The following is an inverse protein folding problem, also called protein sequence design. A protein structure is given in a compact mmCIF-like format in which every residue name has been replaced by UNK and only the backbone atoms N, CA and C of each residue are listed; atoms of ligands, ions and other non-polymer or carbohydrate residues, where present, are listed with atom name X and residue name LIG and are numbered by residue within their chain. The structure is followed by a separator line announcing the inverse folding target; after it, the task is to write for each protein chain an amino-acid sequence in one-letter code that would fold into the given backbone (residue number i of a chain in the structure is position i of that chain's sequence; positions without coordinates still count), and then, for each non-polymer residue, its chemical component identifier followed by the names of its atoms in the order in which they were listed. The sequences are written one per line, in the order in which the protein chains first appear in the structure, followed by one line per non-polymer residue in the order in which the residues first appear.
data_IF_106383489355
#
_entry.id   IF_106383489355
#
_cell.length_a   1.000
_cell.length_b   1.000
_cell.length_c   1.000
_cell.angle_alpha   90.00
_cell.angle_beta   90.00
_cell.angle_gamma   90.00
#
_symmetry.space_group_name_H-M   'P 1'
#
loop_
_entity.id
_entity.type
_entity.pdbx_description
1 polymer ?
#
# COMPACT_ATOMS: atom_id res chain seq x y z
N UNK A 1 -17.03 32.62 50.80
CA UNK A 1 -15.42 33.03 50.33
C UNK A 1 -15.21 32.10 49.18
N UNK A 2 -14.15 32.82 48.22
CA UNK A 2 -13.46 32.15 46.86
C UNK A 2 -15.30 31.93 45.49
N UNK A 3 -14.69 32.67 44.84
CA UNK A 3 -14.17 33.19 43.77
C UNK A 3 -13.83 32.73 42.67
N UNK A 4 -14.19 33.07 41.57
CA UNK A 4 -13.83 33.06 39.92
C UNK A 4 -12.52 31.98 39.61
N UNK A 5 -12.88 31.15 38.63
CA UNK A 5 -12.16 31.59 37.62
C UNK A 5 -13.00 30.97 36.00
N UNK A 6 -13.28 31.54 35.10
CA UNK A 6 -13.15 30.61 33.72
C UNK A 6 -11.94 30.17 33.00
N UNK A 7 -12.15 28.90 32.73
CA UNK A 7 -11.43 28.36 31.55
C UNK A 7 -12.09 27.67 30.35
N UNK A 8 -12.42 28.24 29.04
CA UNK A 8 -12.64 27.70 28.28
C UNK A 8 -11.31 26.77 27.73
N UNK A 9 -11.38 25.72 26.84
CA UNK A 9 -10.45 24.87 26.19
C UNK A 9 -11.13 23.87 25.65
N UNK A 10 -12.14 23.68 24.73
CA UNK A 10 -11.34 23.30 23.49
C UNK A 10 -9.97 22.36 23.27
N UNK A 11 -10.66 21.13 22.18
CA UNK A 11 -9.89 20.37 21.96
C UNK A 11 -9.98 18.58 23.15
N UNK A 12 -10.44 17.48 22.58
CA UNK A 12 -10.21 17.20 21.39
C UNK A 12 -11.27 16.38 21.28
N UNK A 13 -12.14 16.41 20.14
CA UNK A 13 -12.58 15.23 19.19
C UNK A 13 -11.43 14.49 19.32
N UNK A 14 -11.27 13.18 19.56
CA UNK A 14 -10.55 12.11 19.47
C UNK A 14 -11.73 11.78 18.13
N UNK A 15 -10.50 12.19 16.99
CA UNK A 15 -10.84 11.79 15.55
C UNK A 15 -10.07 10.31 15.75
N UNK A 16 -10.92 9.42 16.37
CA UNK A 16 -10.50 7.60 15.74
C UNK A 16 -10.92 8.30 13.74
N UNK A 17 -9.36 8.43 13.14
CA UNK A 17 -9.84 8.35 11.88
C UNK A 17 -10.06 7.48 11.56
N UNK A 18 -11.31 6.87 11.50
CA UNK A 18 -11.73 5.72 10.71
C UNK A 18 -12.26 6.13 9.27
N UNK A 19 -11.03 6.23 8.58
CA UNK A 19 -10.94 6.66 7.07
C UNK A 19 -11.45 5.52 6.88
N UNK A 20 -12.24 5.78 6.46
CA UNK A 20 -14.00 5.01 5.43
C UNK A 20 -13.00 4.82 3.67
N UNK A 21 -12.30 3.73 3.69
CA UNK A 21 -11.79 3.85 2.72
C UNK A 21 -12.58 3.28 1.81
N UNK A 22 -13.22 3.50 0.79
CA UNK A 22 -14.11 2.98 -0.30
C UNK A 22 -13.59 1.90 -1.14
N UNK A 23 -14.14 0.64 -0.55
CA UNK A 23 -14.02 -0.54 -0.49
C UNK A 23 -13.90 -1.26 -2.11
N UNK A 24 -13.74 -0.52 -2.78
CA UNK A 24 -13.36 -1.06 -4.15
C UNK A 24 -12.30 -2.08 -4.68
N UNK A 25 -11.25 -1.65 -4.38
CA UNK A 25 -10.00 -2.63 -4.47
C UNK A 25 -8.87 -2.16 -3.48
N UNK A 26 -9.28 -1.51 -2.60
CA UNK A 26 -8.71 -1.51 -1.40
C UNK A 26 -9.13 -2.29 -0.34
N UNK A 27 -7.96 -2.75 0.64
CA UNK A 27 -8.76 -3.17 1.97
C UNK A 27 -7.57 -2.62 3.36
N UNK A 28 -8.57 -2.05 4.02
CA UNK A 28 -7.73 -1.72 5.13
C UNK A 28 -7.32 -2.89 6.25
N UNK A 29 -6.09 -3.04 6.74
CA UNK A 29 -5.33 -3.54 7.87
C UNK A 29 -5.00 -2.79 8.67
N UNK A 30 -5.57 -3.49 10.13
CA UNK A 30 -4.84 -2.98 11.62
C UNK A 30 -3.83 -3.45 11.51
N UNK A 31 -3.29 -2.69 12.74
CA UNK A 31 -1.74 -3.16 12.93
C UNK A 31 -1.82 -4.73 13.20
N UNK A 32 -2.56 -4.75 14.60
CA UNK A 32 -2.75 -6.37 14.64
C UNK A 32 -2.84 -7.45 13.33
N UNK A 33 -3.06 -6.95 12.19
CA UNK A 33 -3.39 -7.35 10.94
C UNK A 33 -1.75 -7.43 10.24
N UNK A 34 -1.57 -6.39 10.26
CA UNK A 34 -0.10 -6.08 9.83
C UNK A 34 0.95 -6.69 10.14
N UNK A 35 1.16 -6.84 11.32
CA UNK A 35 2.10 -7.57 12.41
C UNK A 35 2.21 -8.97 12.05
N UNK A 36 1.31 -9.44 11.72
CA UNK A 36 1.73 -11.44 11.42
C UNK A 36 1.90 -11.73 10.14
N UNK A 37 1.10 -10.65 8.95
CA UNK A 37 1.17 -10.79 7.76
C UNK A 37 2.93 -10.27 7.26
N UNK A 38 3.52 -8.98 7.83
CA UNK A 38 4.50 -8.57 7.46
C UNK A 38 5.61 -9.84 8.30
N UNK A 39 5.28 -10.27 9.20
CA UNK A 39 6.34 -11.95 10.06
C UNK A 39 6.11 -12.80 8.91
N UNK A 40 4.64 -13.38 8.52
CA UNK A 40 4.74 -14.47 7.44
C UNK A 40 5.77 -14.32 6.42
N UNK A 41 5.38 -12.75 5.59
CA UNK A 41 5.77 -12.69 4.37
C UNK A 41 7.84 -12.43 4.79
N UNK A 42 8.39 -11.81 5.79
CA UNK A 42 9.57 -12.07 6.30
C UNK A 42 9.97 -13.54 6.04
N UNK A 43 9.53 -14.18 6.96
CA UNK A 43 9.90 -15.66 6.89
C UNK A 43 9.56 -16.29 5.50
N UNK A 44 8.84 -16.23 4.80
CA UNK A 44 9.01 -16.34 3.13
C UNK A 44 9.77 -16.26 2.51
N UNK A 45 10.33 -14.98 2.34
CA UNK A 45 11.23 -14.48 1.31
C UNK A 45 13.03 -14.82 2.29
N UNK A 46 12.37 -15.11 2.94
CA UNK A 46 14.22 -15.68 4.01
C UNK A 46 14.26 -16.92 3.31
N UNK A 47 13.69 -17.42 3.48
CA UNK A 47 13.24 -19.26 2.97
C UNK A 47 13.58 -19.19 1.79
N UNK A 48 12.70 -18.46 0.78
CA UNK A 48 12.79 -18.55 -0.54
C UNK A 48 14.13 -17.78 -1.18
N UNK A 49 14.94 -16.60 -0.24
CA UNK A 49 16.13 -16.22 -0.38
C UNK A 49 17.30 -17.35 -0.49
N UNK A 50 16.99 -18.06 0.47
CA UNK A 50 18.00 -19.58 0.96
C UNK A 50 18.06 -20.30 0.03
N UNK A 51 16.85 -20.50 -1.08
CA UNK A 51 17.08 -21.08 -1.97
C UNK A 51 17.00 -20.95 -3.27
N UNK A 52 17.45 -19.64 -2.98
CA UNK A 52 17.27 -18.97 -4.83
C UNK A 52 18.22 -18.99 -5.14
N UNK A 53 18.30 -19.13 -6.77
CA UNK A 53 19.33 -19.58 -7.66
C UNK A 53 20.26 -17.63 -8.03
N UNK A 54 21.31 -17.61 -8.42
CA UNK A 54 21.83 -16.43 -8.35
C UNK A 54 21.20 -15.23 -9.14
N UNK A 55 20.66 -15.33 -9.90
CA UNK A 55 19.41 -14.66 -10.59
C UNK A 55 18.40 -14.42 -9.85
N UNK A 56 17.59 -14.78 -9.44
CA UNK A 56 16.78 -14.80 -8.41
C UNK A 56 17.06 -14.50 -6.87
N UNK A 57 18.07 -14.73 -6.46
CA UNK A 57 18.50 -14.10 -4.89
C UNK A 57 18.45 -12.68 -4.90
N UNK A 58 19.03 -11.91 -5.94
CA UNK A 58 19.05 -10.07 -5.75
C UNK A 58 17.14 -9.72 -5.80
N UNK A 59 16.17 -10.43 -6.52
CA UNK A 59 14.57 -10.15 -6.62
C UNK A 59 14.73 -10.56 -4.39
N UNK A 60 14.79 -11.46 -4.01
CA UNK A 60 14.30 -11.93 -3.12
C UNK A 60 15.14 -11.13 -2.03
N UNK A 61 16.28 -10.55 -2.04
CA UNK A 61 17.14 -9.95 -1.31
C UNK A 61 16.41 -8.40 -0.89
N UNK A 62 15.79 -7.76 -2.18
CA UNK A 62 15.47 -6.71 -1.98
C UNK A 62 13.74 -6.65 -1.54
N UNK A 63 13.25 -7.82 -1.67
CA UNK A 63 11.73 -8.02 -0.81
C UNK A 63 12.21 -8.13 0.77
N UNK A 64 13.54 -8.51 1.13
CA UNK A 64 13.74 -8.85 2.83
C UNK A 64 14.17 -7.58 2.68
N UNK A 65 14.96 -6.96 2.33
CA UNK A 65 14.83 -5.43 2.68
C UNK A 65 13.79 -4.17 2.73
N UNK A 66 12.95 -4.93 2.00
CA UNK A 66 11.67 -3.82 1.89
C UNK A 66 10.51 -4.39 2.97
N UNK A 67 11.04 -5.47 3.54
CA UNK A 67 10.08 -5.90 4.61
C UNK A 67 10.40 -5.21 6.00
N UNK A 68 11.69 -5.43 6.05
CA UNK A 68 12.37 -4.81 7.18
C UNK A 68 12.58 -3.25 7.70
N UNK A 69 12.49 -2.41 6.31
CA UNK A 69 12.22 -0.96 6.66
C UNK A 69 10.78 -0.95 6.62
N UNK A 70 9.68 -2.08 6.05
CA UNK A 70 8.77 -1.57 6.64
C UNK A 70 8.22 -2.17 8.05
N UNK A 71 8.64 -2.91 8.69
CA UNK A 71 8.74 -3.30 10.21
C UNK A 71 9.19 -2.41 11.10
N UNK A 72 10.49 -2.22 10.49
CA UNK A 72 10.87 -1.10 11.13
C UNK A 72 10.23 0.54 11.12
N UNK A 73 9.62 0.79 10.06
CA UNK A 73 8.42 2.44 9.96
C UNK A 73 7.43 1.72 10.78
N UNK A 74 6.65 0.72 10.83
CA UNK A 74 5.96 0.27 11.42
C UNK A 74 6.17 0.36 13.14
N UNK A 75 6.84 -0.34 13.57
CA UNK A 75 7.27 -0.01 14.85
C UNK A 75 7.26 1.21 15.53
N UNK A 76 8.06 2.31 14.73
CA UNK A 76 8.42 3.23 15.23
C UNK A 76 7.61 4.70 14.85
N UNK A 77 6.27 4.03 14.49
CA UNK A 77 4.93 5.46 14.36
C UNK A 77 3.77 4.79 14.09
N UNK A 78 3.69 3.48 15.22
CA UNK A 78 2.59 2.32 15.36
C UNK A 78 1.26 3.70 14.94
N UNK A 79 1.03 4.35 16.13
CA UNK A 79 -0.69 5.52 16.23
C UNK A 79 -0.62 6.27 15.11
N UNK A 80 0.40 6.71 13.94
CA UNK A 80 -0.38 7.35 12.80
C UNK A 80 -0.09 6.89 11.43
N UNK A 81 -0.71 5.50 11.23
CA UNK A 81 -0.33 5.13 10.17
C UNK A 81 -1.49 4.18 10.03
N UNK A 82 -2.16 4.88 8.85
CA UNK A 82 -3.16 3.58 8.33
C UNK A 82 -2.01 2.46 7.18
N UNK A 83 -2.63 1.21 7.34
CA UNK A 83 -1.88 0.37 6.56
C UNK A 83 -3.49 -0.58 5.89
N UNK A 84 -2.65 -0.51 4.34
CA UNK A 84 -3.93 -0.87 3.11
C UNK A 84 -3.43 -1.89 2.36
N UNK A 85 -3.72 -3.03 1.98
CA UNK A 85 -3.65 -3.82 0.75
C UNK A 85 -4.08 -3.41 -0.37
N UNK A 86 -3.49 -3.35 -1.60
CA UNK A 86 -4.53 -3.21 -2.72
C UNK A 86 -4.60 -4.49 -3.33
N UNK A 87 -6.01 -4.71 -4.11
CA UNK A 87 -6.52 -5.99 -4.22
C UNK A 87 -7.45 -5.46 -5.85
N UNK A 88 -6.66 -5.00 -6.46
CA UNK A 88 -7.27 -4.49 -8.28
C UNK A 88 -7.99 -5.28 -8.61
N UNK A 89 -7.77 -6.96 -8.73
CA UNK A 89 -8.44 -7.92 -9.27
C UNK A 89 -9.72 -8.14 -8.60
N UNK A 90 -10.55 -7.32 -7.22
CA UNK A 90 -11.75 -7.52 -6.79
C UNK A 90 -12.74 -6.74 -7.37
N UNK A 91 -12.63 -6.33 -8.54
CA UNK A 91 -13.29 -5.45 -9.13
C UNK A 91 -13.40 -6.22 -10.59
N UNK A 92 -14.82 -6.90 -10.52
CA UNK A 92 -14.75 -8.28 -11.98
C UNK A 92 -14.97 -7.31 -13.37
N UNK A 93 -15.50 -5.74 -12.95
CA UNK A 93 -15.28 -5.41 -13.71
C UNK A 93 -13.64 -5.05 -14.39
N UNK A 94 -12.30 -5.08 -13.65
CA UNK A 94 -11.40 -5.25 -14.14
C UNK A 94 -10.21 -6.19 -14.60
N UNK A 95 -11.52 -7.47 -14.11
CA UNK A 95 -10.98 -8.56 -14.77
C UNK A 95 -11.66 -9.00 -16.14
N UNK A 96 -12.58 -8.19 -16.51
CA UNK A 96 -12.67 -7.96 -17.98
C UNK A 96 -11.60 -7.76 -19.45
N UNK A 97 -11.00 -7.04 -18.52
CA UNK A 97 -9.56 -6.54 -19.07
C UNK A 97 -8.16 -7.58 -18.66
N UNK A 98 -8.65 -8.13 -18.20
CA UNK A 98 -7.75 -9.07 -17.91
C UNK A 98 -7.90 -10.44 -18.69
N UNK A 99 -9.31 -10.80 -19.12
CA UNK A 99 -9.96 -11.72 -19.80
C UNK A 99 -10.06 -12.10 -20.95
N UNK A 100 -9.27 -10.98 -21.82
CA UNK A 100 -8.28 -10.88 -23.03
C UNK A 100 -6.78 -11.25 -22.68
N UNK A 101 -6.54 -11.56 -21.25
CA UNK A 101 -5.17 -12.88 -20.80
C UNK A 101 -5.54 -13.70 -20.29
N UNK A 102 -5.20 -14.50 -20.88
CA UNK A 102 -5.47 -15.79 -20.49
C UNK A 102 -4.41 -16.30 -19.06
N UNK A 103 -4.04 -15.19 -18.30
CA UNK A 103 -2.74 -14.79 -17.59
C UNK A 103 -3.40 -15.70 -16.24
N UNK A 104 -3.49 -17.17 -15.94
CA UNK A 104 -3.25 -17.03 -14.34
C UNK A 104 -1.55 -16.49 -13.68
N UNK A 105 -1.97 -15.83 -12.10
CA UNK A 105 -0.67 -15.23 -11.69
C UNK A 105 0.91 -15.97 -11.98
N UNK A 106 1.85 -15.50 -12.36
CA UNK A 106 2.98 -16.05 -12.43
C UNK A 106 3.59 -16.92 -10.98
N UNK A 107 3.26 -16.28 -10.13
CA UNK A 107 3.32 -16.94 -8.72
C UNK A 107 1.75 -16.59 -8.08
N UNK A 108 1.85 -17.67 -7.42
CA UNK A 108 0.83 -17.67 -6.54
C UNK A 108 0.63 -19.16 -4.87
N UNK A 109 1.95 -18.11 -3.96
CA UNK A 109 1.89 -19.21 -3.26
C UNK A 109 0.63 -19.38 -2.24
N UNK A 110 -0.05 -18.50 -2.25
CA UNK A 110 -1.33 -18.32 -0.95
C UNK A 110 -2.35 -19.73 -1.20
N UNK A 111 -2.19 -20.98 -0.75
CA UNK A 111 -2.41 -21.76 -1.21
C UNK A 111 -3.77 -22.25 -0.18
N UNK A 112 -5.12 -22.03 -1.32
CA UNK A 112 -6.18 -22.19 -0.81
C UNK A 112 -7.06 -20.80 -0.79
N UNK A 113 -6.21 -19.49 -1.18
CA UNK A 113 -6.87 -18.26 -1.32
C UNK A 113 -6.56 -17.82 -3.01
N UNK A 114 -8.28 -17.41 -3.26
CA UNK A 114 -8.20 -16.88 -4.30
C UNK A 114 -7.12 -15.82 -4.75
N UNK A 115 -6.76 -15.87 -5.55
CA UNK A 115 -5.42 -14.78 -6.16
C UNK A 115 -5.91 -13.38 -5.96
N UNK A 116 -7.35 -13.05 -6.64
CA UNK A 116 -8.32 -11.86 -6.49
C UNK A 116 -8.55 -11.28 -5.36
N UNK A 117 -7.95 -12.32 -4.13
CA UNK A 117 -8.75 -11.48 -2.77
C UNK A 117 -7.03 -10.78 -2.21
N UNK A 118 -5.88 -11.56 -2.83
CA UNK A 118 -4.49 -11.58 -1.90
C UNK A 118 -4.04 -9.79 -2.46
N UNK A 119 -3.72 -9.27 -1.24
CA UNK A 119 -3.15 -7.78 -2.08
C UNK A 119 -2.07 -8.17 -3.00
N UNK A 120 -1.88 -7.09 -4.25
CA UNK A 120 -0.85 -7.23 -4.56
C UNK A 120 0.14 -6.07 -4.12
N UNK A 121 -0.38 -5.21 -3.24
CA UNK A 121 0.82 -4.25 -3.14
C UNK A 121 0.26 -4.17 -1.65
N UNK A 122 1.20 -3.23 -0.67
CA UNK A 122 0.88 -3.01 0.68
C UNK A 122 0.83 -1.75 0.68
N UNK A 123 0.09 -0.71 1.43
CA UNK A 123 0.52 0.63 1.37
C UNK A 123 0.54 1.08 2.78
N UNK A 124 1.51 2.34 2.97
CA UNK A 124 1.52 3.28 4.16
C UNK A 124 0.86 4.03 4.36
N UNK A 125 0.40 4.74 4.87
CA UNK A 125 -0.23 6.13 4.89
C UNK A 125 0.05 6.94 6.26
N UNK A 126 0.42 7.82 6.02
CA UNK A 126 0.40 9.09 7.53
C UNK A 126 -0.75 10.18 7.19
N UNK A 127 -1.77 10.05 7.75
CA UNK A 127 -2.83 11.30 7.34
C UNK A 127 -2.29 12.70 8.28
N UNK A 128 -2.81 13.54 7.73
CA UNK A 128 -2.47 15.39 8.49
C UNK A 128 -3.57 15.76 8.59
N UNK A 129 -3.57 16.69 9.35
CA UNK A 129 -4.76 17.22 9.97
C UNK A 129 -5.14 18.43 9.28
N UNK A 130 -4.30 18.59 7.62
CA UNK A 130 -4.88 19.49 6.41
C UNK A 130 -5.50 18.84 5.52
N UNK A 131 -6.59 17.31 6.12
CA UNK A 131 -6.76 16.35 4.95
C UNK A 131 -5.67 16.02 3.88
N UNK A 132 -4.44 15.72 4.15
CA UNK A 132 -3.60 15.11 2.68
C UNK A 132 -3.22 13.30 3.63
N UNK A 133 -3.48 12.76 2.54
CA UNK A 133 -2.64 11.32 2.98
C UNK A 133 -1.26 11.68 2.81
N UNK A 134 0.00 11.13 3.41
CA UNK A 134 1.05 11.00 3.27
C UNK A 134 1.68 9.85 2.66
N UNK A 135 1.60 9.07 1.40
CA UNK A 135 1.77 8.07 0.87
C UNK A 135 3.83 7.82 1.35
N UNK A 136 4.18 6.82 2.64
CA UNK A 136 4.78 6.88 3.10
C UNK A 136 5.75 5.48 2.92
N UNK A 137 5.19 4.45 2.48
CA UNK A 137 6.08 2.96 1.51
C UNK A 137 4.76 2.44 1.18
N UNK A 138 5.19 1.87 0.02
CA UNK A 138 4.21 1.04 -0.96
C UNK A 138 5.38 -0.30 -1.22
N UNK A 139 4.80 -1.43 -0.90
CA UNK A 139 6.02 -2.63 -1.48
C UNK A 139 4.88 -3.58 -2.18
N UNK A 140 5.23 -4.56 -2.92
CA UNK A 140 4.72 -5.69 -3.70
C UNK A 140 4.65 -6.92 -2.53
N UNK A 141 3.68 -7.25 -2.85
CA UNK A 141 3.58 -8.84 -1.72
C UNK A 141 4.45 -9.65 -2.61
N UNK A 142 5.32 -10.38 -1.65
CA UNK A 142 6.26 -11.42 -2.13
C UNK A 142 5.88 -12.90 -3.08
N UNK A 143 4.05 -13.06 -2.24
CA UNK A 143 3.44 -14.51 -2.47
C UNK A 143 2.56 -14.15 -3.40
N UNK A 144 2.47 -13.39 -4.15
CA UNK A 144 1.73 -12.96 -5.70
C UNK A 144 2.35 -12.34 -6.44
N UNK A 145 2.54 -12.73 -7.45
CA UNK A 145 2.89 -12.28 -9.09
C UNK A 145 2.08 -12.04 -10.13
N UNK A 146 1.00 -11.40 -10.50
CA UNK A 146 0.76 -10.79 -11.58
C UNK A 146 1.02 -9.71 -12.26
N UNK A 147 0.88 -9.85 -13.83
CA UNK A 147 0.90 -9.05 -15.05
C UNK A 147 0.06 -8.14 -14.53
N UNK A 148 0.02 -6.92 -13.87
CA UNK A 148 -0.77 -5.81 -13.99
C UNK A 148 -0.38 -4.31 -13.84
N UNK A 149 -0.61 -3.53 -14.32
CA UNK A 149 -0.58 -2.23 -15.00
C UNK A 149 -0.37 -1.08 -13.45
N UNK A 150 0.57 -0.83 -13.36
CA UNK A 150 0.90 -0.62 -11.96
C UNK A 150 0.35 1.05 -11.74
N UNK A 151 0.35 1.66 -12.88
CA UNK A 151 -0.09 3.35 -13.29
C UNK A 151 -1.60 2.95 -12.61
N UNK A 152 -2.49 1.95 -12.81
CA UNK A 152 -3.77 1.88 -11.93
C UNK A 152 -3.79 2.32 -10.38
N UNK A 153 -2.40 1.65 -10.03
CA UNK A 153 -2.61 1.87 -8.50
C UNK A 153 -2.82 3.48 -8.15
N UNK A 154 -2.14 4.54 -9.11
CA UNK A 154 -2.12 6.13 -9.19
C UNK A 154 -3.74 6.42 -8.85
N UNK A 155 -4.22 5.71 -10.02
CA UNK A 155 -5.40 6.21 -10.21
C UNK A 155 -6.53 5.63 -8.97
N UNK A 156 -6.24 4.39 -8.65
CA UNK A 156 -7.37 4.24 -7.48
C UNK A 156 -6.68 4.83 -5.92
N UNK A 157 -5.59 5.29 -5.97
CA UNK A 157 -5.49 6.09 -4.84
C UNK A 157 -6.02 7.34 -4.91
N UNK A 158 -5.80 7.90 -5.84
CA UNK A 158 -6.47 9.64 -6.22
C UNK A 158 -8.06 9.28 -6.02
N UNK A 159 -8.34 8.11 -6.88
CA UNK A 159 -9.91 7.91 -6.28
C UNK A 159 -10.28 7.70 -4.91
N UNK A 160 -9.82 7.22 -4.15
CA UNK A 160 -9.91 7.17 -3.17
C UNK A 160 -9.49 8.36 -1.90
N UNK A 161 -8.60 8.79 -2.17
CA UNK A 161 -8.34 10.55 -1.56
C UNK A 161 -9.53 11.16 -2.18
N UNK A 162 -9.75 11.31 -3.15
CA UNK A 162 -10.91 11.96 -3.44
C UNK A 162 -12.62 11.88 -2.66
N UNK A 163 -12.42 10.49 -2.63
CA UNK A 163 -13.71 10.33 -2.15
C UNK A 163 -13.95 10.16 -0.49
N UNK A 164 -12.62 10.81 -0.04
CA UNK A 164 -12.69 11.05 1.25
C UNK A 164 -12.20 12.04 1.54
N UNK A 165 -12.40 13.21 0.56
CA UNK A 165 -12.07 14.84 0.16
C UNK A 165 -10.70 15.14 0.85
N UNK A 166 -9.93 14.33 -0.27
CA UNK A 166 -8.39 14.45 1.11
C UNK A 166 -7.70 14.66 -0.30
N UNK A 167 -6.14 14.97 -0.11
CA UNK A 167 -5.07 15.22 -1.01
C UNK A 167 -3.96 14.19 -0.94
N UNK A 168 -3.57 13.57 -1.85
CA UNK A 168 -2.50 12.87 -1.87
C UNK A 168 -0.92 13.72 -2.10
N UNK A 169 0.06 13.32 -1.17
CA UNK A 169 1.40 13.17 -1.23
C UNK A 169 2.27 12.31 -1.35
N UNK A 170 3.27 12.20 -2.55
CA UNK A 170 3.83 11.17 -2.75
C UNK A 170 5.29 11.47 -2.20
N UNK A 171 5.70 12.78 -2.32
CA UNK A 171 7.08 13.72 -2.25
C UNK A 171 7.62 12.83 -0.71
N UNK A 172 7.70 11.67 0.10
CA UNK A 172 8.00 10.87 1.02
C UNK A 172 8.67 9.81 0.44
N UNK A 173 7.89 9.12 -0.72
CA UNK A 173 8.54 7.66 -1.68
C UNK A 173 9.89 8.26 -2.71
N UNK A 174 10.14 9.43 -2.94
CA UNK A 174 11.62 9.52 -3.26
C UNK A 174 12.95 9.55 -2.78
N UNK A 175 12.67 8.36 -1.23
CA UNK A 175 13.91 8.52 -0.20
C UNK A 175 13.20 7.39 -0.34
N UNK A 176 12.62 6.45 -0.90
CA UNK A 176 12.37 4.49 -0.29
C UNK A 176 12.28 4.04 -1.76
N UNK A 177 13.12 2.96 -1.13
CA UNK A 177 12.60 2.22 -2.72
C UNK A 177 14.02 2.51 -3.79
N UNK A 178 14.97 3.76 -3.45
CA UNK A 178 15.31 4.33 -4.58
C UNK A 178 14.55 5.33 -5.59
N UNK A 179 13.76 6.11 -4.65
CA UNK A 179 12.67 6.79 -5.41
C UNK A 179 11.69 6.07 -6.17
N UNK A 180 12.13 4.66 -6.95
CA UNK A 180 10.87 3.96 -7.71
C UNK A 180 9.10 4.00 -7.96
N UNK A 181 8.71 4.35 -6.23
CA UNK A 181 7.73 4.25 -6.37
C UNK A 181 7.45 5.41 -6.61
N UNK A 182 8.03 6.65 -6.47
CA UNK A 182 7.61 8.45 -6.62
C UNK A 182 7.54 8.23 -8.21
N UNK A 183 8.86 7.30 -9.00
CA UNK A 183 8.86 7.97 -10.48
C UNK A 183 7.58 6.91 -10.92
N UNK A 184 7.35 6.07 -11.36
CA UNK A 184 6.11 5.24 -11.34
C UNK A 184 4.86 5.95 -11.01
N UNK A 185 4.40 6.64 -9.80
CA UNK A 185 3.35 7.23 -9.57
C UNK A 185 3.39 8.54 -9.93
N UNK A 186 4.11 9.43 -10.26
CA UNK A 186 4.26 10.76 -11.10
C UNK A 186 4.72 10.76 -12.44
N UNK A 187 5.57 9.84 -13.72
CA UNK A 187 5.26 9.70 -14.28
C UNK A 187 4.39 9.27 -15.57
N UNK A 188 2.72 9.09 -14.88
CA UNK A 188 1.70 8.58 -15.82
C UNK A 188 1.14 9.67 -16.25
N UNK A 189 1.57 10.56 -17.17
CA UNK A 189 1.12 11.42 -18.38
C UNK A 189 2.28 11.26 -19.49
N UNK A 190 3.18 10.35 -19.47
CA UNK A 190 4.07 10.74 -20.44
C UNK A 190 3.93 9.60 -21.90
N UNK A 191 2.79 8.80 -21.63
CA UNK A 191 2.86 8.20 -23.01
C UNK A 191 1.39 8.39 -23.91
N UNK A 192 0.86 9.07 -24.20
CA UNK A 192 0.08 9.61 -24.96
C UNK A 192 1.45 9.87 -26.16
N UNK A 193 1.51 9.14 -27.50
CA UNK A 193 2.29 9.53 -28.36
C UNK A 193 0.49 10.05 -29.47
N UNK A 194 0.70 10.85 -29.13
CA UNK A 194 0.00 12.00 -30.52
C UNK A 194 0.36 11.04 -32.18
N UNK A 195 -0.07 10.09 -32.61
CA UNK A 195 -0.15 9.92 -33.91
C UNK A 195 -0.75 10.98 -34.61
N UNK A 196 0.02 12.14 -34.97
CA UNK A 196 -0.54 13.20 -36.32
C UNK A 196 -0.11 12.67 -37.42
#
# INVERSE_FOLDING_TARGET
MNWIFKYLLFSTLIFTNSLNIPTKVFIKLELKHMTPILNALSTYTTAKFARANSTTKEMFASYCQNLREAQYYMNTKPDKLVYIGWIPLMDDRRMIKFRDFKRKPRINDNTGVPFRKVPTYFIFIEPELNNTLKIQKIFNNPTLDIDIDVSQLKNDLLSMANDINATLDLEPLKSYDNGRWFLILSESSIFECNTS
#
